data_IF_025749795308
#
_entry.id   IF_025749795308
#
_cell.length_a   1.000
_cell.length_b   1.000
_cell.length_c   1.000
_cell.angle_alpha   90.00
_cell.angle_beta   90.00
_cell.angle_gamma   90.00
#
_symmetry.space_group_name_H-M   'P 1'
#
loop_
_entity.id
_entity.type
_entity.pdbx_description
1 polymer ?
#
# COMPACT_ATOMS: atom_id res chain seq x y z
N UNK A 1 -48.47 -27.47 2.40
CA UNK A 1 -47.71 -27.93 0.80
C UNK A 1 -46.91 -26.67 1.42
N UNK A 2 -45.78 -26.72 1.79
CA UNK A 2 -44.13 -25.53 1.07
C UNK A 2 -44.78 -24.38 0.16
N UNK A 3 -45.21 -23.35 1.18
CA UNK A 3 -44.70 -21.99 0.23
C UNK A 3 -43.35 -21.24 0.55
N UNK A 4 -42.57 -21.92 1.15
CA UNK A 4 -41.29 -21.04 1.81
C UNK A 4 -39.80 -20.84 0.30
N UNK A 5 -40.18 -21.96 -0.68
CA UNK A 5 -39.26 -21.06 -2.27
C UNK A 5 -39.97 -20.08 -2.47
N UNK A 6 -41.49 -19.80 -2.78
CA UNK A 6 -41.79 -18.82 -3.59
C UNK A 6 -41.22 -17.43 -2.68
N UNK A 7 -41.24 -17.24 -1.39
CA UNK A 7 -40.89 -16.14 -0.95
C UNK A 7 -39.62 -15.64 -0.73
N UNK A 8 -38.62 -16.78 -1.01
CA UNK A 8 -37.28 -16.69 -0.33
C UNK A 8 -36.42 -16.90 -1.28
N UNK A 9 -36.85 -17.33 -3.27
CA UNK A 9 -36.43 -17.36 -4.07
C UNK A 9 -36.00 -15.70 -4.41
N UNK A 10 -34.85 -15.30 -4.09
CA UNK A 10 -33.64 -14.00 -4.54
C UNK A 10 -33.10 -14.42 -5.45
N UNK A 11 -33.24 -15.64 -6.11
CA UNK A 11 -32.57 -15.65 -7.91
C UNK A 11 -33.72 -14.92 -8.67
N UNK A 12 -33.18 -13.47 -9.30
CA UNK A 12 -33.86 -13.02 -9.96
C UNK A 12 -34.47 -12.63 -10.80
N UNK A 13 -35.54 -11.14 -10.28
CA UNK A 13 -36.39 -10.31 -11.06
C UNK A 13 -36.71 -10.94 -12.75
N UNK A 14 -37.82 -11.45 -13.10
CA UNK A 14 -37.80 -11.86 -14.46
C UNK A 14 -38.03 -10.78 -15.28
N UNK A 15 -38.05 -9.59 -15.15
CA UNK A 15 -37.49 -7.89 -14.97
C UNK A 15 -36.02 -7.47 -15.80
N UNK A 16 -35.10 -8.65 -15.35
CA UNK A 16 -33.64 -8.12 -15.74
C UNK A 16 -32.91 -8.89 -17.35
N UNK A 17 -34.24 -9.53 -17.52
CA UNK A 17 -34.04 -10.59 -19.32
C UNK A 17 -34.05 -9.35 -20.19
N UNK A 18 -34.40 -7.87 -20.03
CA UNK A 18 -34.15 -7.16 -21.27
C UNK A 18 -33.13 -6.47 -20.68
N UNK A 19 -31.67 -6.90 -20.43
CA UNK A 19 -30.48 -6.76 -21.03
C UNK A 19 -30.46 -6.51 -22.85
N UNK A 20 -30.58 -5.51 -23.24
CA UNK A 20 -30.22 -5.36 -24.43
C UNK A 20 -29.56 -6.51 -25.25
N UNK A 21 -29.91 -7.40 -25.90
CA UNK A 21 -29.13 -7.73 -27.12
C UNK A 21 -28.32 -7.16 -28.13
N UNK A 22 -27.45 -5.97 -27.05
CA UNK A 22 -26.44 -5.22 -27.94
C UNK A 22 -25.57 -6.63 -29.12
N UNK A 23 -26.08 -6.44 -30.34
CA UNK A 23 -25.32 -7.20 -31.30
C UNK A 23 -24.00 -6.82 -30.77
N UNK A 24 -23.32 -7.68 -30.95
CA UNK A 24 -22.33 -8.08 -30.85
C UNK A 24 -21.69 -6.97 -32.05
N UNK A 25 -20.42 -6.62 -32.40
CA UNK A 25 -20.06 -5.66 -33.31
C UNK A 25 -19.37 -6.48 -34.55
N UNK A 26 -20.35 -6.23 -35.04
CA UNK A 26 -19.10 -7.00 -36.98
C UNK A 26 -17.94 -6.72 -36.88
N UNK A 27 -17.31 -7.69 -36.63
CA UNK A 27 -15.67 -7.81 -37.17
C UNK A 27 -15.52 -7.31 -38.51
N UNK A 28 -15.10 -6.23 -38.74
CA UNK A 28 -14.68 -5.81 -40.17
C UNK A 28 -13.70 -7.32 -40.84
N UNK A 29 -13.81 -7.61 -41.75
CA UNK A 29 -13.09 -8.30 -42.83
C UNK A 29 -11.75 -8.21 -42.85
N UNK A 30 -11.28 -7.21 -42.75
CA UNK A 30 -9.99 -6.14 -42.59
C UNK A 30 -9.61 -6.47 -40.87
N UNK A 31 -10.68 -7.12 -39.80
CA UNK A 31 -9.33 -7.20 -38.69
C UNK A 31 -8.32 -8.37 -38.38
N UNK A 32 -6.98 -8.28 -38.34
CA UNK A 32 -5.89 -8.66 -37.91
C UNK A 32 -6.40 -9.24 -36.96
N UNK A 33 -6.10 -10.40 -36.19
CA UNK A 33 -6.02 -10.72 -34.86
C UNK A 33 -4.68 -10.42 -34.59
N UNK A 34 -3.76 -10.65 -33.23
CA UNK A 34 -2.65 -10.42 -32.83
C UNK A 34 -2.23 -9.07 -32.29
N UNK A 35 -1.29 -8.33 -31.39
CA UNK A 35 -0.75 -7.23 -31.15
C UNK A 35 0.10 -6.95 -32.62
N UNK A 36 -0.11 -5.73 -33.33
CA UNK A 36 1.15 -5.27 -34.43
C UNK A 36 2.62 -5.29 -33.90
N UNK A 37 3.40 -5.34 -34.47
CA UNK A 37 4.96 -5.71 -34.35
C UNK A 37 5.69 -4.38 -34.65
N UNK A 38 4.80 -3.24 -33.74
CA UNK A 38 5.48 -2.26 -33.66
C UNK A 38 5.89 -1.96 -32.73
N UNK A 39 7.43 -1.86 -32.96
CA UNK A 39 8.19 -1.44 -31.19
C UNK A 39 7.69 -0.13 -30.65
N UNK A 40 7.16 -0.19 -29.48
CA UNK A 40 7.04 1.01 -28.52
C UNK A 40 8.07 1.87 -28.39
N UNK A 41 9.28 2.02 -29.10
CA UNK A 41 10.31 2.92 -29.08
C UNK A 41 10.79 2.57 -30.14
N UNK A 42 10.31 3.51 -30.83
CA UNK A 42 11.46 3.74 -32.36
C UNK A 42 12.73 3.72 -32.16
N UNK A 43 13.52 3.64 -33.30
CA UNK A 43 14.70 2.73 -32.60
C UNK A 43 15.47 4.29 -32.83
N UNK A 44 15.24 5.62 -33.82
CA UNK A 44 15.57 6.95 -33.55
C UNK A 44 15.74 7.87 -32.64
N UNK A 45 14.90 7.19 -31.17
CA UNK A 45 14.44 8.18 -30.05
C UNK A 45 15.55 7.48 -29.53
N UNK A 46 15.90 6.31 -29.35
CA UNK A 46 17.87 5.46 -28.65
C UNK A 46 18.25 6.67 -29.17
N UNK A 47 18.76 5.97 -31.09
CA UNK A 47 20.02 6.57 -31.22
C UNK A 47 20.03 8.70 -30.93
N UNK A 48 18.72 9.28 -30.76
CA UNK A 48 18.58 10.65 -30.76
C UNK A 48 19.28 10.81 -29.21
N UNK A 49 19.41 9.89 -28.35
CA UNK A 49 19.49 10.08 -27.11
C UNK A 49 18.15 11.03 -26.02
N UNK A 50 17.00 11.39 -26.79
CA UNK A 50 15.90 11.12 -26.34
C UNK A 50 15.22 11.20 -24.79
N UNK A 51 15.60 10.46 -23.88
CA UNK A 51 15.11 9.71 -22.83
C UNK A 51 16.53 10.14 -22.02
N UNK A 52 17.61 10.42 -21.98
CA UNK A 52 18.80 11.11 -21.62
C UNK A 52 18.33 12.44 -21.34
N UNK A 53 18.01 13.28 -22.37
CA UNK A 53 17.14 15.03 -22.69
C UNK A 53 16.39 14.99 -21.60
N UNK A 54 15.40 14.19 -22.15
CA UNK A 54 13.92 14.03 -21.44
C UNK A 54 14.03 14.51 -19.69
N UNK A 55 15.17 12.96 -19.78
CA UNK A 55 14.90 12.82 -18.01
C UNK A 55 16.13 13.95 -17.23
N UNK A 56 16.86 14.88 -17.72
CA UNK A 56 18.11 16.01 -17.68
C UNK A 56 16.99 17.34 -17.58
N UNK A 57 15.90 17.17 -18.63
CA UNK A 57 14.98 17.99 -18.28
C UNK A 57 13.36 18.27 -17.30
N UNK A 58 13.68 17.13 -17.26
CA UNK A 58 12.87 16.71 -15.86
C UNK A 58 13.45 17.15 -14.90
N UNK A 59 14.61 16.55 -14.49
CA UNK A 59 15.38 17.27 -13.52
C UNK A 59 15.58 18.43 -12.93
N UNK A 60 15.75 19.17 -14.16
CA UNK A 60 16.02 20.53 -14.02
C UNK A 60 14.27 21.45 -13.92
N UNK A 61 13.49 20.71 -14.25
CA UNK A 61 12.10 21.34 -13.92
C UNK A 61 11.66 20.94 -12.69
N UNK A 62 11.99 20.33 -11.72
CA UNK A 62 11.90 19.75 -10.59
C UNK A 62 11.73 20.98 -9.35
N UNK A 63 12.72 21.86 -9.29
CA UNK A 63 12.64 22.73 -8.25
C UNK A 63 11.62 23.83 -8.80
N UNK A 64 11.65 24.47 -9.69
CA UNK A 64 10.54 25.20 -10.09
C UNK A 64 8.73 24.55 -10.10
N UNK A 65 8.70 23.28 -10.46
CA UNK A 65 7.30 22.51 -9.44
C UNK A 65 7.10 22.90 -8.35
N UNK A 66 8.19 22.15 -7.02
CA UNK A 66 8.30 22.67 -6.18
C UNK A 66 7.54 23.77 -5.27
N UNK A 67 8.60 24.84 -5.85
CA UNK A 67 8.58 26.17 -5.73
C UNK A 67 7.37 26.81 -5.98
N UNK A 68 6.59 26.21 -7.37
CA UNK A 68 5.16 26.51 -7.75
C UNK A 68 4.13 25.63 -6.78
N UNK A 69 4.34 24.53 -6.06
CA UNK A 69 3.44 24.16 -5.20
C UNK A 69 3.58 24.84 -4.17
N UNK A 70 4.74 25.12 -3.66
CA UNK A 70 4.71 25.64 -2.18
C UNK A 70 4.24 27.19 -2.44
N UNK A 71 3.83 27.93 -3.25
CA UNK A 71 3.16 29.41 -3.35
C UNK A 71 2.06 28.85 -3.88
N UNK A 72 1.81 27.44 -4.37
CA UNK A 72 0.27 27.34 -4.80
C UNK A 72 -0.41 26.80 -3.11
N UNK A 73 0.36 26.27 -2.28
CA UNK A 73 -0.33 26.24 -0.91
C UNK A 73 0.29 27.22 -0.25
N UNK A 74 0.79 28.27 0.05
CA UNK A 74 0.25 29.50 0.54
C UNK A 74 0.11 30.97 0.33
N UNK A 75 -0.29 30.89 -0.71
CA UNK A 75 -2.22 31.77 -1.24
C UNK A 75 -3.38 30.75 -0.97
N UNK A 76 -3.58 29.79 -0.23
CA UNK A 76 -4.60 28.67 -0.34
C UNK A 76 -4.59 29.40 0.85
N UNK A 77 -5.49 29.92 1.14
CA UNK A 77 -6.21 30.50 2.84
C UNK A 77 -6.54 29.43 3.48
N UNK A 78 -5.51 29.66 4.61
CA UNK A 78 -5.90 28.85 5.73
C UNK A 78 -7.01 28.47 7.02
N UNK A 79 -8.18 29.04 5.67
CA UNK A 79 -9.37 29.29 6.34
C UNK A 79 -10.66 28.12 5.22
N UNK A 80 -9.72 27.29 4.63
CA UNK A 80 -11.02 25.86 4.31
C UNK A 80 -11.36 24.90 5.27
N UNK A 81 -12.12 25.48 6.32
CA UNK A 81 -13.08 24.75 6.73
C UNK A 81 -12.55 23.14 6.20
N UNK A 82 -11.87 22.03 5.83
CA UNK A 82 -12.27 21.24 5.45
C UNK A 82 -13.17 20.30 5.10
N UNK A 83 -13.96 20.35 4.35
CA UNK A 83 -15.42 19.91 4.07
C UNK A 83 -14.84 18.22 4.23
N UNK A 84 -15.23 17.87 5.49
CA UNK A 84 -14.83 15.86 5.41
C UNK A 84 -14.87 15.61 3.44
N UNK A 85 -13.47 15.41 3.01
CA UNK A 85 -13.86 15.34 1.99
C UNK A 85 -14.22 13.63 1.86
N UNK A 86 -15.10 13.12 0.86
CA UNK A 86 -15.70 11.64 1.08
C UNK A 86 -14.37 11.15 0.88
N UNK A 87 -13.29 10.53 0.50
CA UNK A 87 -11.83 10.44 0.69
C UNK A 87 -11.42 10.10 2.56
N UNK A 88 -11.33 11.36 2.91
CA UNK A 88 -11.55 11.19 4.60
C UNK A 88 -12.33 11.14 5.56
N UNK A 89 -13.59 10.71 5.14
CA UNK A 89 -14.77 10.02 5.63
C UNK A 89 -14.49 8.87 5.41
N UNK A 90 -14.22 8.27 4.14
CA UNK A 90 -14.04 6.73 3.52
C UNK A 90 -12.37 6.37 4.76
N UNK A 91 -11.72 6.92 4.40
CA UNK A 91 -9.90 6.72 5.77
C UNK A 91 -11.02 6.33 7.10
N UNK A 92 -11.55 7.46 7.38
CA UNK A 92 -11.99 7.62 8.81
C UNK A 92 -12.85 5.98 9.66
N UNK A 93 -14.10 5.91 8.09
CA UNK A 93 -14.77 4.31 7.66
C UNK A 93 -14.22 3.24 7.66
N UNK A 94 -13.04 3.36 7.37
CA UNK A 94 -12.51 1.79 7.32
C UNK A 94 -11.85 1.40 8.56
N UNK A 95 -12.20 0.47 8.47
CA UNK A 95 -11.93 -0.43 10.10
C UNK A 95 -10.47 -0.17 9.97
N UNK A 96 -9.68 0.31 11.13
CA UNK A 96 -8.50 -0.10 11.87
C UNK A 96 -8.10 -1.54 11.03
N UNK A 97 -6.87 -1.60 10.48
CA UNK A 97 -6.35 -3.13 9.85
C UNK A 97 -6.85 -3.56 11.45
N UNK A 98 -7.34 -4.92 11.77
CA UNK A 98 -6.54 -5.80 12.80
C UNK A 98 -5.07 -5.90 12.42
N UNK A 99 -4.43 -5.75 14.16
CA UNK A 99 -3.04 -6.08 14.39
C UNK A 99 -3.20 -7.36 13.42
N UNK A 100 -2.08 -7.35 12.48
CA UNK A 100 -2.12 -8.90 11.56
C UNK A 100 -0.85 -9.42 12.48
N UNK A 101 -1.41 -10.59 13.25
CA UNK A 101 0.10 -11.57 13.96
C UNK A 101 0.82 -11.62 12.83
N UNK A 102 2.43 -11.48 13.23
CA UNK A 102 3.24 -12.24 12.56
C UNK A 102 3.00 -13.76 11.65
N UNK A 103 2.21 -14.50 12.14
CA UNK A 103 1.98 -15.15 12.01
C UNK A 103 0.69 -16.00 10.83
N UNK A 104 0.79 -16.06 9.82
CA UNK A 104 -0.53 -16.18 8.93
C UNK A 104 -1.16 -17.56 9.28
N UNK A 105 -0.37 -18.60 10.11
CA UNK A 105 -1.25 -19.49 10.56
C UNK A 105 -1.71 -19.55 12.08
N UNK A 106 -3.01 -19.64 12.39
CA UNK A 106 -3.64 -19.67 13.59
C UNK A 106 -2.89 -20.60 14.88
N UNK A 107 -2.27 -22.00 13.86
CA UNK A 107 -1.54 -22.84 15.16
C UNK A 107 -0.08 -22.46 15.70
N UNK A 108 0.41 -21.14 14.62
CA UNK A 108 1.45 -21.31 15.12
C UNK A 108 1.66 -20.04 15.43
N UNK A 109 0.29 -18.93 15.95
CA UNK A 109 0.13 -18.41 16.74
C UNK A 109 0.11 -18.38 18.73
N UNK A 110 -0.22 -19.83 18.06
CA UNK A 110 -0.85 -20.13 19.67
C UNK A 110 0.80 -21.25 20.42
N UNK A 111 1.74 -22.12 19.18
CA UNK A 111 2.23 -22.55 19.36
C UNK A 111 3.88 -22.10 19.04
N UNK A 112 4.08 -20.92 18.46
CA UNK A 112 4.76 -19.94 18.82
C UNK A 112 5.67 -19.23 19.80
N UNK A 113 4.54 -19.13 20.42
CA UNK A 113 5.61 -18.83 22.26
C UNK A 113 6.30 -19.94 22.20
N UNK A 114 7.38 -19.23 22.28
CA UNK A 114 8.87 -20.39 22.69
C UNK A 114 8.28 -21.13 24.99
N UNK A 115 8.20 -22.47 24.11
CA UNK A 115 8.14 -23.29 25.39
C UNK A 115 9.52 -22.78 26.04
N UNK A 116 10.26 -22.55 25.62
CA UNK A 116 11.50 -22.22 26.03
C UNK A 116 11.73 -20.52 26.60
N UNK A 117 10.89 -20.34 28.02
CA UNK A 117 10.80 -19.14 28.95
C UNK A 117 12.49 -19.15 29.65
N UNK A 118 13.62 -18.96 28.85
CA UNK A 118 14.58 -18.83 29.32
C UNK A 118 14.99 -17.76 30.59
N UNK A 119 14.26 -17.28 31.15
CA UNK A 119 13.84 -16.54 32.23
C UNK A 119 13.49 -17.70 33.45
N UNK A 120 14.09 -17.32 34.83
CA UNK A 120 13.93 -18.24 35.99
C UNK A 120 12.50 -17.84 36.05
N UNK A 121 12.12 -16.39 36.23
CA UNK A 121 10.70 -15.59 36.88
C UNK A 121 10.49 -14.78 35.75
N UNK A 122 9.03 -14.37 35.77
CA UNK A 122 8.65 -13.52 34.62
C UNK A 122 9.09 -12.23 35.29
N UNK A 123 9.37 -11.52 36.63
CA UNK A 123 9.84 -10.61 37.40
C UNK A 123 11.33 -10.32 36.63
N UNK A 124 12.21 -11.18 36.43
CA UNK A 124 13.42 -11.18 35.57
C UNK A 124 12.96 -11.06 34.30
N UNK A 125 12.43 -11.32 33.92
CA UNK A 125 12.38 -11.29 32.49
C UNK A 125 11.41 -9.97 31.84
N UNK A 126 10.30 -9.00 32.95
CA UNK A 126 10.39 -7.73 32.88
C UNK A 126 11.79 -7.12 32.76
N UNK A 127 12.76 -7.37 34.17
CA UNK A 127 13.87 -6.29 34.40
C UNK A 127 14.78 -6.49 33.13
N UNK A 128 14.88 -7.79 33.13
CA UNK A 128 15.72 -8.24 31.53
C UNK A 128 15.41 -7.13 30.39
N UNK A 129 14.14 -6.92 29.64
CA UNK A 129 13.65 -6.21 28.61
C UNK A 129 13.69 -4.71 29.15
N UNK A 130 13.62 -4.12 30.36
CA UNK A 130 13.97 -3.28 30.65
C UNK A 130 15.58 -2.73 30.54
N UNK A 131 16.22 -2.81 30.87
CA UNK A 131 17.31 -2.85 30.52
C UNK A 131 18.39 -2.91 29.40
N UNK A 132 17.37 -4.16 28.66
CA UNK A 132 17.70 -4.23 27.29
C UNK A 132 17.42 -2.59 26.58
N UNK A 133 16.29 -2.59 26.91
CA UNK A 133 15.54 -1.25 26.30
C UNK A 133 16.64 0.16 25.97
N UNK A 134 17.39 0.34 27.90
CA UNK A 134 18.01 1.35 27.90
C UNK A 134 19.15 0.97 27.10
N UNK A 135 19.54 -0.23 26.85
CA UNK A 135 21.15 -0.39 26.35
C UNK A 135 21.15 -0.27 24.73
N UNK A 136 19.98 -0.68 23.89
CA UNK A 136 19.67 -0.33 22.79
C UNK A 136 20.41 0.95 22.38
N UNK A 137 20.24 2.32 23.20
CA UNK A 137 20.65 3.42 23.12
C UNK A 137 22.11 3.45 22.50
N UNK A 138 22.95 2.86 23.67
CA UNK A 138 24.24 3.04 23.09
C UNK A 138 24.88 1.72 22.20
N UNK A 139 24.28 1.03 21.79
CA UNK A 139 24.84 -0.46 20.92
C UNK A 139 24.71 0.47 19.13
N UNK A 140 25.87 0.26 18.59
CA UNK A 140 25.86 0.41 17.10
C UNK A 140 25.36 -0.78 16.39
N UNK A 141 24.49 -0.90 14.98
CA UNK A 141 23.97 -0.83 14.63
C UNK A 141 22.38 -0.97 13.79
N UNK A 142 22.11 -1.00 13.10
CA UNK A 142 20.54 -0.57 12.44
C UNK A 142 19.51 -0.92 13.23
N UNK A 143 19.20 -1.60 13.88
CA UNK A 143 18.89 -2.10 14.92
C UNK A 143 18.94 -2.21 16.26
N UNK A 144 19.96 -1.22 16.66
CA UNK A 144 19.98 -1.36 18.33
C UNK A 144 20.82 -2.77 18.44
N UNK A 145 21.48 -3.66 17.78
CA UNK A 145 21.48 -5.42 18.59
C UNK A 145 23.17 -5.06 18.13
N UNK A 146 23.69 -4.47 17.74
CA UNK A 146 25.80 -4.51 17.77
C UNK A 146 26.04 -4.31 19.20
N UNK A 147 27.73 -3.89 18.99
CA UNK A 147 28.34 -3.96 19.85
C UNK A 147 28.19 -2.85 20.70
N UNK A 148 28.28 -2.62 21.79
CA UNK A 148 28.34 -1.67 22.71
C UNK A 148 29.24 -0.53 22.65
N UNK A 149 29.18 0.69 21.94
CA UNK A 149 30.29 1.66 22.32
C UNK A 149 30.97 1.40 23.37
N UNK A 150 31.98 0.47 23.51
CA UNK A 150 33.43 0.62 24.74
C UNK A 150 34.00 2.24 24.49
N UNK A 151 34.06 3.33 25.59
CA UNK A 151 34.60 4.30 26.03
C UNK A 151 33.61 5.36 25.98
N UNK A 152 33.95 6.25 26.95
CA UNK A 152 32.89 7.33 27.28
C UNK A 152 31.59 7.52 27.85
N UNK A 153 31.55 6.40 29.15
CA UNK A 153 30.78 7.62 30.27
C UNK A 153 30.61 8.70 29.96
N UNK A 154 29.44 9.49 29.92
CA UNK A 154 29.20 10.65 31.07
C UNK A 154 28.58 10.41 31.93
#
# INVERSE_FOLDING_TARGET
MTHFRALHDRLRSKQAKRRSRTESPKLHLDVTHGMPNKASTPIQEILSNKYQKDWIDAQMKKPDKLEAKLVGLTSMSRRVNHPDTDAMVKRNCMRKKKEESFWKLKRFEQNAVGRINTFRNEECRRLAFEKDKSSKISRIGLHGHGIQRTGECA
#
